data_IF_576153420577
#
_entry.id   IF_576153420577
#
_cell.length_a   1.000
_cell.length_b   1.000
_cell.length_c   1.000
_cell.angle_alpha   90.00
_cell.angle_beta   90.00
_cell.angle_gamma   90.00
#
_symmetry.space_group_name_H-M   'P 1'
#
loop_
_entity.id
_entity.type
_entity.pdbx_description
1 polymer ?
#
# COMPACT_ATOMS: atom_id res chain seq x y z
N UNK A 1 -13.51 10.57 3.78
CA UNK A 1 -12.92 8.90 4.08
C UNK A 1 -12.04 9.21 4.80
N UNK A 2 -12.40 9.29 5.97
CA UNK A 2 -11.64 9.20 7.67
C UNK A 2 -11.44 8.03 8.29
N UNK A 3 -13.09 7.86 8.55
CA UNK A 3 -13.87 6.68 9.96
C UNK A 3 -13.08 5.78 9.77
N UNK A 4 -12.56 4.66 8.60
CA UNK A 4 -11.55 3.76 8.63
C UNK A 4 -10.59 4.12 9.06
N UNK A 5 -9.89 4.61 8.58
CA UNK A 5 -8.60 5.06 9.52
C UNK A 5 -8.28 5.55 11.16
N UNK A 6 -9.18 6.05 11.47
CA UNK A 6 -9.51 6.54 12.82
C UNK A 6 -9.97 5.34 13.87
N UNK A 7 -10.36 4.48 13.45
CA UNK A 7 -10.59 2.50 13.51
C UNK A 7 -9.40 2.31 13.43
N UNK A 8 -8.96 2.27 12.46
CA UNK A 8 -7.48 1.07 12.60
C UNK A 8 -6.83 1.51 13.50
N UNK A 9 -6.80 3.24 13.61
CA UNK A 9 -5.64 3.70 14.65
C UNK A 9 -6.06 3.69 16.13
N UNK A 10 -7.51 3.55 16.26
CA UNK A 10 -7.83 3.26 17.89
C UNK A 10 -7.70 1.66 18.01
N UNK A 11 -7.65 1.02 16.98
CA UNK A 11 -7.18 -0.75 17.37
C UNK A 11 -5.81 -1.13 17.10
N UNK A 12 -5.22 -0.42 16.60
CA UNK A 12 -3.57 -0.18 16.97
C UNK A 12 -3.16 0.21 18.30
N UNK A 13 -3.98 0.58 19.13
CA UNK A 13 -3.19 1.44 20.52
C UNK A 13 -3.91 0.25 21.23
N UNK A 14 -4.99 -1.16 20.72
CA UNK A 14 -5.40 -2.12 21.17
C UNK A 14 -4.48 -3.44 21.42
N UNK A 15 -3.51 -3.16 20.52
CA UNK A 15 -2.34 -4.37 19.83
C UNK A 15 -1.63 -4.59 20.43
N UNK A 16 -0.79 -5.14 21.45
CA UNK A 16 -0.05 -5.64 22.21
C UNK A 16 1.28 -5.60 21.30
N UNK A 17 2.60 -5.01 21.51
CA UNK A 17 3.77 -4.78 20.87
C UNK A 17 4.26 -6.68 20.51
N UNK A 18 4.82 -6.65 19.24
CA UNK A 18 5.35 -7.30 18.64
C UNK A 18 6.17 -8.69 19.49
N UNK A 19 6.02 -9.75 19.38
CA UNK A 19 6.93 -10.15 20.12
C UNK A 19 8.02 -10.21 19.60
N UNK A 20 8.97 -10.40 18.16
CA UNK A 20 9.90 -10.39 17.53
C UNK A 20 10.26 -8.93 18.18
N UNK A 21 9.86 -8.17 18.37
CA UNK A 21 10.33 -6.73 18.66
C UNK A 21 10.54 -6.59 20.56
N UNK A 22 9.78 -7.08 20.75
CA UNK A 22 10.17 -7.35 22.85
C UNK A 22 11.44 -8.47 22.80
N UNK A 23 11.61 -9.55 21.92
CA UNK A 23 12.53 -10.39 21.44
C UNK A 23 13.58 -9.76 21.55
N UNK A 24 13.89 -9.21 20.49
CA UNK A 24 15.12 -7.69 20.02
C UNK A 24 15.55 -7.12 21.02
N UNK A 25 14.86 -6.56 21.61
CA UNK A 25 14.98 -5.54 22.98
C UNK A 25 15.75 -6.76 24.00
N UNK A 26 15.58 -7.40 24.62
CA UNK A 26 15.44 -8.82 25.07
C UNK A 26 14.67 -8.49 26.52
N UNK A 27 13.59 -7.90 26.21
CA UNK A 27 12.02 -8.11 26.68
C UNK A 27 11.85 -9.77 26.62
N UNK A 28 12.48 -11.02 26.72
CA UNK A 28 11.46 -11.73 26.94
C UNK A 28 10.40 -12.77 27.53
N UNK A 29 10.37 -12.69 28.81
CA UNK A 29 9.23 -12.66 29.52
C UNK A 29 8.33 -12.00 28.97
N UNK A 30 7.97 -10.67 28.73
CA UNK A 30 7.22 -9.90 28.05
C UNK A 30 6.42 -10.44 26.34
N UNK A 31 7.48 -10.95 25.84
CA UNK A 31 7.27 -11.41 24.69
C UNK A 31 6.49 -13.34 24.97
N UNK A 32 6.96 -13.46 25.89
CA UNK A 32 6.34 -15.33 26.32
C UNK A 32 4.93 -14.62 27.04
N UNK A 33 4.38 -13.69 27.34
CA UNK A 33 2.97 -13.15 27.50
C UNK A 33 2.12 -12.63 26.39
N UNK A 34 2.90 -12.10 25.58
CA UNK A 34 2.16 -12.11 24.28
C UNK A 34 2.00 -13.45 23.56
N UNK A 35 2.73 -14.49 23.62
CA UNK A 35 2.95 -15.64 22.88
C UNK A 35 1.41 -16.22 23.94
N UNK A 36 1.70 -16.75 25.30
CA UNK A 36 0.72 -17.28 25.85
C UNK A 36 -1.37 -15.99 25.70
N UNK A 37 -1.35 -15.57 25.26
CA UNK A 37 -2.36 -14.19 24.85
C UNK A 37 -2.69 -14.95 23.79
N UNK A 38 -1.71 -15.25 22.45
CA UNK A 38 -2.31 -15.69 21.05
C UNK A 38 -2.60 -17.02 21.48
N UNK A 39 -2.04 -17.85 21.75
CA UNK A 39 -2.45 -19.33 22.27
C UNK A 39 -3.60 -19.34 22.81
N UNK A 40 -4.23 -18.39 23.79
CA UNK A 40 -5.43 -18.06 24.38
C UNK A 40 -6.54 -17.82 23.59
N UNK A 41 -6.23 -16.80 23.03
CA UNK A 41 -7.01 -16.25 21.75
C UNK A 41 -7.02 -17.33 20.23
N UNK A 42 -6.17 -18.20 20.08
CA UNK A 42 -6.12 -19.16 19.05
C UNK A 42 -6.92 -20.40 19.47
N UNK A 43 -7.14 -21.10 20.82
CA UNK A 43 -7.36 -22.34 20.68
C UNK A 43 -8.48 -22.18 22.21
N UNK A 44 -9.21 -21.20 22.46
CA UNK A 44 -9.51 -20.79 23.96
C UNK A 44 -9.31 -21.65 25.63
N UNK A 45 -8.24 -22.21 25.09
CA UNK A 45 -7.45 -22.51 26.32
C UNK A 45 -6.77 -22.01 27.36
N UNK A 46 -6.93 -21.70 28.62
CA UNK A 46 -5.88 -21.07 29.56
C UNK A 46 -4.44 -20.88 28.99
N UNK A 47 -4.04 -19.54 29.77
CA UNK A 47 -3.00 -18.91 28.94
C UNK A 47 -1.36 -19.68 30.12
N UNK A 48 -2.34 -20.43 31.25
CA UNK A 48 -1.16 -21.34 31.93
C UNK A 48 -0.40 -22.75 31.23
N UNK A 49 -1.51 -23.26 30.45
CA UNK A 49 -1.17 -24.05 29.77
C UNK A 49 -0.67 -24.52 28.16
N UNK A 50 -0.08 -23.20 27.81
CA UNK A 50 1.12 -22.57 27.11
C UNK A 50 2.60 -23.50 27.23
N UNK A 51 3.01 -24.63 26.66
CA UNK A 51 3.83 -25.40 26.84
C UNK A 51 5.08 -24.82 26.75
N UNK A 52 5.31 -23.89 26.24
CA UNK A 52 6.61 -22.96 26.33
C UNK A 52 6.92 -22.33 27.57
N UNK A 53 8.09 -22.45 28.56
CA UNK A 53 8.71 -21.85 29.41
C UNK A 53 9.53 -20.79 29.06
N UNK A 54 10.48 -20.89 28.21
CA UNK A 54 11.39 -19.81 27.68
C UNK A 54 11.79 -19.90 26.92
N UNK A 55 12.31 -18.51 25.66
CA UNK A 55 12.57 -18.30 24.62
C UNK A 55 13.89 -18.21 24.61
N UNK A 56 14.49 -19.04 23.95
CA UNK A 56 16.10 -19.31 23.60
C UNK A 56 16.32 -18.44 22.13
N UNK A 57 17.24 -17.80 21.82
CA UNK A 57 17.67 -17.17 20.77
C UNK A 57 19.37 -17.29 20.53
N UNK A 58 19.08 -18.48 19.10
CA UNK A 58 20.60 -18.95 19.21
C UNK A 58 21.24 -18.33 17.96
N UNK A 59 20.84 -16.94 18.04
CA UNK A 59 21.89 -16.21 17.09
C UNK A 59 22.80 -14.86 17.97
N UNK A 60 23.41 -14.77 18.64
CA UNK A 60 23.98 -13.29 18.74
C UNK A 60 23.17 -12.03 18.39
N UNK A 61 22.39 -11.82 17.98
CA UNK A 61 21.74 -10.44 17.94
C UNK A 61 22.38 -9.51 18.64
N UNK A 62 23.47 -9.33 18.37
CA UNK A 62 24.63 -8.43 18.75
C UNK A 62 24.00 -6.92 18.23
N UNK A 63 23.50 -6.62 20.03
CA UNK A 63 24.67 -5.78 20.87
C UNK A 63 23.29 -6.06 22.61
N UNK A 64 24.02 -6.34 23.47
CA UNK A 64 24.07 -6.22 24.62
C UNK A 64 23.63 -4.19 24.98
N UNK A 65 22.77 -4.32 25.75
CA UNK A 65 22.47 -2.90 26.06
C UNK A 65 23.93 -2.63 27.21
N UNK A 66 25.07 -2.64 27.07
CA UNK A 66 25.92 -2.55 27.76
C UNK A 66 25.80 -0.79 28.40
N UNK A 67 25.24 -0.69 29.66
CA UNK A 67 25.18 0.41 30.62
C UNK A 67 26.13 1.22 29.62
N UNK A 68 25.64 1.84 29.08
CA UNK A 68 26.74 3.26 28.87
C UNK A 68 25.47 4.64 28.88
N UNK A 69 25.46 5.25 30.06
CA UNK A 69 24.79 6.44 30.24
C UNK A 69 25.32 7.05 28.94
N UNK A 70 24.95 7.19 27.90
CA UNK A 70 25.78 8.50 27.01
C UNK A 70 24.29 9.24 25.77
N UNK A 71 23.46 10.40 26.00
CA UNK A 71 22.88 10.87 25.21
C UNK A 71 23.43 10.96 24.39
N UNK A 72 22.78 9.83 22.79
CA UNK A 72 22.75 9.88 21.18
C UNK A 72 22.04 10.29 20.83
N UNK A 73 22.14 11.31 19.46
CA UNK A 73 21.18 11.66 18.94
C UNK A 73 20.44 10.78 18.20
N UNK A 74 18.85 11.28 18.03
CA UNK A 74 17.79 10.40 16.81
C UNK A 74 18.81 9.96 15.01
N UNK A 75 19.52 11.06 14.65
CA UNK A 75 19.88 11.08 13.33
C UNK A 75 20.87 9.83 13.35
N UNK A 76 21.55 9.17 14.64
CA UNK A 76 22.16 7.80 14.76
C UNK A 76 21.34 6.69 14.45
N UNK A 77 20.11 6.64 15.13
CA UNK A 77 19.10 5.43 15.08
C UNK A 77 18.73 5.36 13.82
N UNK A 78 18.25 6.26 13.18
CA UNK A 78 17.49 6.41 11.56
C UNK A 78 18.93 6.13 11.21
N UNK A 79 20.34 6.64 10.74
CA UNK A 79 21.10 6.64 9.51
C UNK A 79 21.15 4.62 9.77
N UNK A 80 21.08 3.74 11.20
CA UNK A 80 21.69 2.91 11.30
C UNK A 80 20.58 1.96 10.55
N UNK A 81 19.16 2.20 11.01
CA UNK A 81 18.03 1.45 10.27
C UNK A 81 18.08 1.50 8.99
N UNK A 82 18.29 2.76 8.15
CA UNK A 82 18.49 3.23 6.73
C UNK A 82 19.64 1.93 5.87
N UNK A 83 20.77 2.31 7.00
CA UNK A 83 21.61 1.02 6.55
C UNK A 83 21.13 0.17 6.85
N UNK A 84 20.76 -0.74 7.45
CA UNK A 84 20.69 -2.01 7.96
C UNK A 84 19.04 -2.47 6.29
N UNK A 85 18.22 -1.34 6.39
CA UNK A 85 17.29 -1.62 5.03
C UNK A 85 18.04 -1.74 3.59
N UNK A 86 19.09 -0.71 3.85
CA UNK A 86 19.74 -0.48 2.14
C UNK A 86 20.12 -2.14 1.86
N UNK A 87 20.85 -2.69 3.13
CA UNK A 87 21.97 -4.01 3.10
C UNK A 87 21.01 -4.90 3.10
N UNK A 88 19.89 -5.31 3.50
CA UNK A 88 18.55 -5.76 3.35
C UNK A 88 18.07 -6.17 1.93
N UNK A 89 17.61 -4.64 1.63
CA UNK A 89 17.18 -4.98 0.22
C UNK A 89 17.93 -5.02 -0.62
N UNK A 90 19.55 -4.41 -0.53
CA UNK A 90 20.68 -5.52 -1.64
C UNK A 90 20.63 -6.92 -1.79
N UNK A 91 20.16 -7.67 -0.60
CA UNK A 91 19.67 -9.30 -0.68
C UNK A 91 19.27 -9.47 -1.59
N UNK A 92 18.01 -8.97 -1.99
CA UNK A 92 17.45 -9.23 -2.78
C UNK A 92 17.07 -9.05 -4.58
N UNK A 93 18.68 -7.96 -4.61
CA UNK A 93 18.86 -8.08 -5.67
C UNK A 93 20.41 -8.45 -6.56
N UNK A 94 20.83 -9.31 -5.45
CA UNK A 94 21.79 -10.41 -5.90
C UNK A 94 21.83 -11.85 -6.82
N UNK A 95 22.57 -12.45 -6.95
CA UNK A 95 22.27 -13.81 -8.00
C UNK A 95 21.96 -14.86 -6.59
N UNK A 96 21.03 -15.66 -6.65
CA UNK A 96 20.38 -16.55 -7.88
C UNK A 96 18.82 -15.67 -7.78
N UNK A 97 18.84 -14.70 -6.73
CA UNK A 97 17.68 -14.37 -6.90
C UNK A 97 16.89 -13.08 -7.72
N UNK A 98 17.94 -12.76 -8.11
CA UNK A 98 17.55 -11.59 -9.18
C UNK A 98 16.77 -11.71 -10.35
N UNK A 99 17.20 -12.77 -10.56
CA UNK A 99 16.00 -13.10 -11.96
C UNK A 99 14.23 -12.96 -11.73
N UNK A 100 13.70 -13.60 -10.31
CA UNK A 100 12.72 -13.61 -9.88
C UNK A 100 12.59 -12.43 -9.55
N UNK A 101 13.20 -11.82 -9.09
CA UNK A 101 12.45 -10.39 -8.68
C UNK A 101 12.74 -9.21 -10.03
N UNK A 102 13.70 -9.34 -10.74
CA UNK A 102 13.34 -8.26 -11.65
C UNK A 102 12.11 -8.80 -12.71
N UNK A 103 11.90 -9.99 -12.88
CA UNK A 103 10.77 -10.53 -13.32
C UNK A 103 9.31 -9.75 -12.59
N UNK A 104 9.21 -10.33 -11.03
CA UNK A 104 8.28 -9.62 -10.33
C UNK A 104 7.91 -7.95 -10.31
N UNK A 105 8.82 -7.63 -10.12
CA UNK A 105 9.15 -5.92 -10.53
C UNK A 105 8.75 -5.75 -11.99
N UNK A 106 8.87 -6.34 -12.84
CA UNK A 106 8.29 -5.85 -14.63
C UNK A 106 6.71 -6.33 -14.37
N UNK A 107 6.45 -7.07 -13.79
CA UNK A 107 4.59 -7.55 -13.63
C UNK A 107 4.07 -6.32 -12.82
N UNK A 108 4.68 -6.48 -11.75
CA UNK A 108 4.39 -5.25 -10.59
C UNK A 108 3.87 -3.95 -11.22
N UNK A 109 5.27 -3.38 -12.21
CA UNK A 109 5.37 -1.91 -12.41
C UNK A 109 3.73 -1.36 -13.63
N UNK A 110 3.65 -3.15 -14.88
CA UNK A 110 3.02 -3.08 -15.84
C UNK A 110 1.49 -3.13 -15.18
N UNK A 111 1.57 -4.08 -14.24
CA UNK A 111 0.29 -3.90 -13.87
C UNK A 111 -0.14 -2.65 -13.10
N UNK A 112 0.33 -2.11 -12.15
CA UNK A 112 0.23 -0.67 -11.63
C UNK A 112 0.23 0.42 -12.44
N UNK A 113 0.99 0.58 -13.54
CA UNK A 113 0.82 1.78 -14.56
C UNK A 113 -0.88 1.32 -15.49
N UNK A 114 -0.58 -0.18 -15.84
CA UNK A 114 -2.39 0.03 -16.76
C UNK A 114 -2.95 -0.13 -15.61
N UNK A 115 -3.82 -0.28 -14.39
CA UNK A 115 -4.19 0.55 -13.30
C UNK A 115 -4.53 1.57 -12.93
N UNK A 116 -3.28 2.50 -12.78
CA UNK A 116 -4.06 3.47 -12.10
C UNK A 116 -3.72 4.73 -13.47
N UNK A 117 -2.84 4.26 -14.82
CA UNK A 117 -3.10 4.70 -15.65
C UNK A 117 -4.74 4.95 -16.51
N UNK A 118 -5.30 3.38 -16.46
CA UNK A 118 -6.75 3.60 -17.08
C UNK A 118 -7.61 4.21 -16.35
N UNK A 119 -7.63 4.24 -14.82
CA UNK A 119 -8.36 4.62 -14.06
C UNK A 119 -8.24 6.03 -14.18
N UNK A 120 -6.91 6.96 -14.47
CA UNK A 120 -7.05 8.15 -14.68
C UNK A 120 -7.71 8.51 -16.02
N UNK A 121 -7.67 7.40 -16.74
CA UNK A 121 -8.13 8.35 -18.45
C UNK A 121 -9.28 8.17 -18.52
N UNK A 122 -10.23 6.79 -17.84
CA UNK A 122 -11.68 6.17 -18.00
C UNK A 122 -12.22 7.74 -17.63
N UNK A 123 -12.18 8.51 -17.31
CA UNK A 123 -12.94 9.61 -16.75
C UNK A 123 -13.20 10.68 -17.76
N UNK A 124 -12.24 10.99 -18.56
CA UNK A 124 -11.68 11.81 -19.64
C UNK A 124 -12.45 10.75 -20.98
N UNK A 125 -12.12 9.92 -20.96
CA UNK A 125 -12.98 8.84 -22.41
C UNK A 125 -14.54 9.03 -22.05
N UNK A 126 -15.08 8.86 -20.68
CA UNK A 126 -16.19 8.73 -20.77
C UNK A 126 -17.07 10.11 -20.80
N UNK A 127 -16.22 11.18 -20.71
CA UNK A 127 -16.32 12.54 -20.66
C UNK A 127 -17.06 12.90 -22.02
N UNK A 128 -15.48 12.47 -23.13
CA UNK A 128 -15.90 12.42 -24.39
C UNK A 128 -16.95 11.78 -25.20
N UNK A 129 -17.06 10.31 -24.55
CA UNK A 129 -18.49 9.56 -25.13
C UNK A 129 -19.75 10.62 -24.91
N UNK A 130 -20.23 10.97 -23.40
CA UNK A 130 -21.27 11.93 -23.26
C UNK A 130 -20.92 13.20 -23.95
N UNK A 131 -20.37 13.89 -24.21
CA UNK A 131 -20.40 14.80 -25.17
C UNK A 131 -20.86 14.85 -26.42
N UNK A 132 -20.17 13.42 -27.04
CA UNK A 132 -20.89 13.32 -28.41
C UNK A 132 -22.02 12.78 -28.67
N UNK A 133 -22.43 11.72 -27.39
CA UNK A 133 -24.14 11.21 -27.00
C UNK A 133 -24.73 12.28 -27.04
N UNK A 134 -24.59 13.15 -26.66
CA UNK A 134 -25.79 14.53 -26.31
C UNK A 134 -25.85 15.26 -27.57
N UNK A 135 -24.92 15.38 -28.66
CA UNK A 135 -24.72 16.27 -29.81
C UNK A 135 -25.39 15.01 -30.53
N UNK A 136 -25.28 14.16 -30.73
CA UNK A 136 -26.10 13.27 -31.66
C UNK A 136 -26.59 12.22 -31.31
N UNK A 137 -27.68 12.55 -30.83
CA UNK A 137 -28.83 11.93 -30.08
C UNK A 137 -28.61 10.27 -30.21
N UNK A 138 -27.11 9.94 -29.16
CA UNK A 138 -27.41 8.89 -28.66
C UNK A 138 -26.33 7.52 -29.71
N UNK A 139 -26.04 8.53 -30.89
CA UNK A 139 -25.58 7.70 -32.44
C UNK A 139 -24.10 6.83 -31.43
N UNK A 140 -24.20 5.54 -32.15
CA UNK A 140 -22.76 4.78 -31.75
C UNK A 140 -21.15 5.92 -32.21
N UNK A 141 -20.46 5.75 -31.57
CA UNK A 141 -19.21 6.28 -31.78
C UNK A 141 -18.19 5.39 -31.89
N UNK A 142 -16.62 5.59 -32.16
CA UNK A 142 -15.69 4.98 -31.87
C UNK A 142 -14.81 6.37 -30.87
N UNK A 143 -13.57 5.73 -30.54
CA UNK A 143 -12.74 6.38 -29.99
C UNK A 143 -11.96 7.65 -30.66
N UNK A 144 -11.73 7.64 -32.01
CA UNK A 144 -11.32 8.32 -33.02
C UNK A 144 -11.77 9.13 -33.21
N UNK A 145 -13.67 9.03 -33.33
CA UNK A 145 -14.16 9.64 -33.44
C UNK A 145 -14.89 11.11 -32.63
N UNK A 146 -15.08 10.16 -31.09
CA UNK A 146 -15.43 11.14 -30.14
C UNK A 146 -14.00 12.21 -29.87
N UNK A 147 -13.16 11.44 -29.73
CA UNK A 147 -11.57 12.48 -29.95
C UNK A 147 -11.67 13.63 -30.89
N UNK A 148 -11.53 13.20 -31.88
CA UNK A 148 -11.71 14.30 -32.73
C UNK A 148 -12.86 15.70 -32.76
N UNK A 149 -13.73 14.92 -32.73
CA UNK A 149 -14.65 15.77 -32.01
C UNK A 149 -14.56 17.31 -30.97
N UNK A 150 -14.23 16.44 -30.04
CA UNK A 150 -13.90 17.30 -28.62
C UNK A 150 -12.66 17.95 -29.02
N UNK A 151 -11.71 17.57 -29.79
CA UNK A 151 -10.56 17.90 -30.13
C UNK A 151 -10.48 19.29 -31.19
N UNK A 152 -11.66 19.63 -31.89
CA UNK A 152 -11.94 20.04 -33.25
C UNK A 152 -13.42 20.91 -32.85
N UNK A 153 -14.40 21.01 -32.34
CA UNK A 153 -15.40 21.32 -31.94
C UNK A 153 -15.83 21.02 -30.64
N UNK A 154 -15.20 20.65 -30.01
CA UNK A 154 -16.05 20.52 -28.46
C UNK A 154 -14.95 21.30 -27.29
N UNK A 155 -15.08 20.71 -26.13
CA UNK A 155 -14.56 21.54 -24.97
C UNK A 155 -13.08 21.65 -24.87
N UNK A 156 -12.84 20.85 -25.95
CA UNK A 156 -11.27 20.98 -26.03
C UNK A 156 -10.35 22.04 -27.21
N UNK A 157 -11.40 22.42 -27.99
CA UNK A 157 -11.40 23.18 -29.33
C UNK A 157 -10.33 24.48 -28.78
N UNK A 158 -9.96 24.74 -30.12
CA UNK A 158 -8.90 26.26 -29.94
C UNK A 158 -9.39 27.49 -29.19
N UNK A 159 -10.54 27.41 -29.63
CA UNK A 159 -11.16 28.74 -29.67
C UNK A 159 -12.35 28.82 -28.26
N UNK A 160 -12.72 27.85 -27.73
CA UNK A 160 -13.56 27.06 -26.62
C UNK A 160 -12.78 27.68 -25.09
N UNK A 161 -13.32 28.48 -24.42
CA UNK A 161 -12.98 28.40 -22.81
C UNK A 161 -12.84 27.07 -22.67
N UNK A 162 -11.45 26.44 -21.94
CA UNK A 162 -11.90 25.14 -21.32
C UNK A 162 -12.86 25.19 -19.61
N UNK A 163 -13.66 24.39 -19.82
CA UNK A 163 -15.06 24.25 -18.99
C UNK A 163 -14.87 23.19 -18.07
N UNK A 164 -14.14 23.17 -17.35
CA UNK A 164 -14.00 21.71 -16.38
C UNK A 164 -15.43 21.29 -15.69
N UNK A 165 -16.54 21.70 -16.17
CA UNK A 165 -18.00 20.91 -15.42
C UNK A 165 -17.93 19.40 -15.89
N UNK A 166 -17.40 18.12 -14.96
CA UNK A 166 -17.40 17.25 -15.38
C UNK A 166 -18.72 16.60 -14.83
N UNK A 167 -19.41 15.91 -15.74
CA UNK A 167 -20.84 15.38 -15.10
C UNK A 167 -20.90 13.95 -13.92
N UNK A 168 -21.27 13.73 -13.00
CA UNK A 168 -21.02 13.57 -12.05
C UNK A 168 -21.31 11.71 -12.12
N UNK A 169 -22.48 11.02 -13.46
CA UNK A 169 -22.40 9.88 -13.88
C UNK A 169 -21.09 9.37 -14.38
N UNK A 170 -19.86 9.98 -15.12
CA UNK A 170 -18.73 9.84 -15.72
C UNK A 170 -17.99 9.31 -14.60
N UNK A 171 -18.19 10.02 -13.28
CA UNK A 171 -17.44 9.42 -12.31
C UNK A 171 -17.83 7.84 -11.68
N UNK A 172 -18.73 7.52 -12.10
CA UNK A 172 -19.43 6.62 -11.37
C UNK A 172 -19.67 5.58 -12.54
N UNK A 173 -19.45 5.90 -13.39
CA UNK A 173 -19.12 4.60 -14.81
C UNK A 173 -17.84 4.46 -14.46
N UNK A 174 -16.97 5.21 -14.60
CA UNK A 174 -15.22 5.22 -14.17
C UNK A 174 -15.44 4.05 -13.21
N UNK A 175 -15.81 4.40 -12.21
CA UNK A 175 -15.43 3.49 -10.59
C UNK A 175 -16.31 2.29 -10.71
N UNK A 176 -16.87 2.05 -11.53
CA UNK A 176 -17.86 0.49 -12.14
C UNK A 176 -17.33 -0.32 -12.45
N UNK A 177 -16.72 0.42 -13.89
CA UNK A 177 -15.79 0.19 -14.90
C UNK A 177 -14.54 -0.45 -14.45
N UNK A 178 -13.78 -0.02 -13.69
CA UNK A 178 -12.74 -0.34 -12.56
C UNK A 178 -12.72 -0.94 -11.15
N UNK A 179 -13.42 -1.10 -10.61
CA UNK A 179 -14.31 -1.82 -9.99
C UNK A 179 -14.41 -3.39 -10.33
N UNK A 180 -15.30 -3.21 -11.81
CA UNK A 180 -15.15 -4.64 -12.19
C UNK A 180 -14.30 -5.42 -12.57
N UNK A 181 -12.80 -4.86 -13.08
CA UNK A 181 -11.66 -5.21 -14.13
C UNK A 181 -10.83 -5.75 -12.82
#
# INVERSE_FOLDING_TARGET
MSLPSFVVAALLFLLPESPKFLISTGRHDEALEVFRGIYMMNTGRDKELYPVKQILVDEPVHRKPEKVVEAKEPKSKLKKMMGDIIEHSKQLFVPPILKFTAISITINFTFHIGYYGLMMWFPEMFNRFDEWSRTHDNAEADICQVTAYVTQFGTHSTEARCDSHMHSNVFMDSLITVAAA
#
